data_IF_455180382182
#
_entry.id   IF_455180382182
#
_cell.length_a   1.000
_cell.length_b   1.000
_cell.length_c   1.000
_cell.angle_alpha   90.00
_cell.angle_beta   90.00
_cell.angle_gamma   90.00
#
_symmetry.space_group_name_H-M   'P 1'
#
loop_
_entity.id
_entity.type
_entity.pdbx_description
1 polymer ?
#
# COMPACT_ATOMS: atom_id res chain seq x y z
N UNK A 1 -9.24 -6.26 -15.43
CA UNK A 1 -8.72 -7.84 -14.47
C UNK A 1 -7.75 -6.93 -13.42
N UNK A 2 -8.05 -6.99 -12.38
CA UNK A 2 -7.06 -6.99 -11.48
C UNK A 2 -5.84 -8.28 -11.14
N UNK A 3 -4.75 -7.63 -10.62
CA UNK A 3 -4.38 -8.96 -9.99
C UNK A 3 -4.76 -10.19 -9.01
N UNK A 4 -5.59 -9.34 -8.27
CA UNK A 4 -6.22 -9.66 -7.08
C UNK A 4 -7.24 -11.21 -8.21
N UNK A 5 -8.15 -10.36 -9.08
CA UNK A 5 -9.09 -11.30 -9.68
C UNK A 5 -8.51 -12.11 -10.49
N UNK A 6 -7.18 -11.92 -11.34
CA UNK A 6 -6.23 -13.00 -12.03
C UNK A 6 -6.04 -14.23 -11.03
N UNK A 7 -5.75 -14.07 -9.58
CA UNK A 7 -5.07 -15.12 -9.00
C UNK A 7 -6.84 -15.67 -8.22
N UNK A 8 -8.16 -15.15 -8.63
CA UNK A 8 -8.49 -15.61 -8.31
C UNK A 8 -9.41 -16.51 -9.34
N UNK A 9 -9.18 -16.22 -10.54
CA UNK A 9 -9.68 -17.19 -11.93
C UNK A 9 -8.56 -17.91 -12.12
N UNK A 10 -7.55 -18.43 -10.76
CA UNK A 10 -6.83 -19.58 -10.95
C UNK A 10 -5.61 -19.27 -12.04
N UNK A 11 -5.09 -17.73 -12.34
CA UNK A 11 -4.00 -17.53 -12.95
C UNK A 11 -2.77 -17.43 -12.27
N UNK A 12 -2.96 -18.04 -11.18
CA UNK A 12 -0.99 -18.05 -10.51
C UNK A 12 -1.42 -17.98 -9.13
N UNK A 13 -0.33 -17.66 -8.91
CA UNK A 13 -0.08 -16.71 -7.25
C UNK A 13 0.42 -15.17 -7.97
N UNK A 14 0.75 -14.38 -6.82
CA UNK A 14 0.80 -13.19 -6.59
C UNK A 14 1.52 -12.34 -5.28
N UNK A 15 2.45 -11.35 -4.89
CA UNK A 15 2.79 -10.56 -4.19
C UNK A 15 1.84 -9.38 -3.74
N UNK A 16 0.89 -9.46 -2.65
CA UNK A 16 0.57 -8.08 -2.34
C UNK A 16 1.04 -7.36 -1.05
N UNK A 17 1.31 -6.39 -1.22
CA UNK A 17 2.12 -5.46 -0.08
C UNK A 17 0.94 -5.03 1.30
N UNK A 18 1.39 -5.67 2.35
CA UNK A 18 0.38 -5.68 3.85
C UNK A 18 -0.34 -4.53 3.23
N UNK A 19 0.20 -2.89 3.11
CA UNK A 19 -1.53 -1.82 2.88
C UNK A 19 -2.49 -2.21 2.21
N UNK A 20 -2.28 -3.06 1.01
CA UNK A 20 -3.65 -3.37 0.45
C UNK A 20 -4.32 -4.77 1.31
N UNK A 21 -3.64 -5.55 1.68
CA UNK A 21 -4.21 -6.87 2.48
C UNK A 21 -5.21 -6.07 3.69
N UNK A 22 -4.64 -4.96 4.56
CA UNK A 22 -5.24 -4.22 5.37
C UNK A 22 -6.39 -3.38 4.89
N UNK A 23 -5.90 -2.77 4.32
CA UNK A 23 -7.39 -2.16 3.15
C UNK A 23 -8.08 -3.57 2.70
N UNK A 24 -8.06 -4.61 2.69
CA UNK A 24 -9.22 -5.39 2.58
C UNK A 24 -9.38 -5.76 1.12
N UNK A 25 -8.21 -5.91 0.40
CA UNK A 25 -8.09 -6.08 -1.10
C UNK A 25 -8.72 -7.06 -1.55
N UNK A 26 -8.08 -8.20 -0.84
CA UNK A 26 -8.95 -9.64 -0.96
C UNK A 26 -10.18 -10.07 -0.24
N UNK A 27 -10.97 -8.95 0.29
CA UNK A 27 -12.57 -9.25 0.94
C UNK A 27 -13.65 -9.90 0.21
N UNK A 28 -14.02 -11.20 0.33
CA UNK A 28 -14.94 -11.70 -0.44
C UNK A 28 -14.52 -12.16 -1.31
N UNK A 29 -13.00 -12.40 -1.70
CA UNK A 29 -12.84 -13.66 -2.69
C UNK A 29 -12.07 -14.61 -1.64
N UNK A 30 -12.35 -15.98 -2.49
CA UNK A 30 -11.77 -16.96 -2.42
C UNK A 30 -10.25 -17.24 -1.94
N UNK A 31 -9.57 -16.26 -2.06
CA UNK A 31 -7.86 -16.28 -2.05
C UNK A 31 -7.43 -16.03 -0.68
N UNK A 32 -6.62 -17.63 -0.02
CA UNK A 32 -5.86 -17.44 0.77
C UNK A 32 -4.57 -16.67 0.89
N UNK A 33 -4.13 -16.03 2.17
CA UNK A 33 -3.13 -15.12 2.11
C UNK A 33 -2.07 -15.51 3.17
N UNK A 34 -0.89 -15.62 2.86
CA UNK A 34 0.30 -16.27 4.00
C UNK A 34 1.69 -15.31 3.63
N UNK A 35 1.96 -15.11 4.99
CA UNK A 35 3.34 -14.59 5.70
C UNK A 35 4.32 -14.36 4.66
N UNK A 36 4.76 -13.84 4.26
CA UNK A 36 6.48 -13.67 3.61
C UNK A 36 7.22 -13.70 4.42
N UNK A 37 8.69 -14.51 3.98
CA UNK A 37 9.65 -15.11 4.92
C UNK A 37 10.41 -14.08 4.91
N UNK A 38 10.45 -13.84 3.66
CA UNK A 38 11.99 -12.74 3.50
C UNK A 38 12.19 -11.47 4.35
N UNK A 39 12.94 -10.88 5.67
CA UNK A 39 12.41 -10.20 6.55
C UNK A 39 12.94 -9.10 6.08
N UNK A 40 13.05 -8.87 4.93
CA UNK A 40 13.55 -7.72 4.26
C UNK A 40 12.96 -6.93 2.70
N UNK A 41 12.06 -7.94 2.39
CA UNK A 41 11.22 -7.33 1.55
C UNK A 41 10.21 -5.92 1.88
N UNK A 42 10.74 -4.73 1.26
CA UNK A 42 9.61 -3.73 2.25
C UNK A 42 9.94 -2.59 0.61
N UNK A 43 8.70 -2.02 0.76
CA UNK A 43 8.23 -0.68 -0.33
C UNK A 43 8.26 0.43 0.66
N UNK A 44 9.13 1.72 0.75
CA UNK A 44 8.83 2.83 1.18
C UNK A 44 7.23 4.04 0.35
N UNK A 45 6.66 4.33 0.85
CA UNK A 45 5.89 4.92 0.50
C UNK A 45 5.72 6.52 0.51
N UNK A 46 6.30 7.01 -0.11
CA UNK A 46 6.89 9.01 -0.49
C UNK A 46 5.79 9.97 -0.79
N UNK A 47 5.47 10.96 0.27
CA UNK A 47 4.85 11.58 -0.57
C UNK A 47 5.75 13.11 -1.02
N UNK A 48 5.78 13.44 -2.35
CA UNK A 48 6.91 14.01 -3.14
C UNK A 48 6.12 15.47 -4.02
N UNK A 49 6.13 16.47 -3.70
CA UNK A 49 6.09 17.53 -4.67
C UNK A 49 7.62 18.36 -5.45
N UNK A 50 7.11 19.65 -6.35
CA UNK A 50 7.80 20.25 -6.92
C UNK A 50 8.59 21.47 -6.01
N UNK A 51 9.79 21.53 -5.82
CA UNK A 51 10.12 22.36 -5.31
C UNK A 51 9.66 23.66 -5.21
N UNK A 52 9.30 24.47 -6.04
CA UNK A 52 8.45 25.76 -6.51
C UNK A 52 7.20 25.43 -6.02
N UNK A 53 6.08 24.36 -5.75
CA UNK A 53 4.95 24.68 -5.95
C UNK A 53 4.40 25.65 -4.67
N UNK A 54 3.12 26.43 -5.58
CA UNK A 54 2.28 27.34 -4.92
C UNK A 54 1.97 26.91 -4.12
N UNK A 55 1.21 25.36 -3.26
CA UNK A 55 0.48 24.92 -2.46
C UNK A 55 1.53 24.23 -1.26
N UNK A 56 3.21 24.73 -1.04
CA UNK A 56 3.44 23.91 -0.81
C UNK A 56 3.64 23.87 0.99
N UNK A 57 2.85 24.63 1.46
CA UNK A 57 2.52 24.99 2.71
C UNK A 57 1.14 23.65 2.92
N UNK A 58 0.48 23.44 2.31
CA UNK A 58 -0.77 22.42 2.58
C UNK A 58 0.19 21.27 2.54
N UNK A 59 1.07 20.63 1.18
CA UNK A 59 1.96 19.61 1.36
C UNK A 59 2.44 19.74 2.69
N UNK A 60 3.11 20.08 3.08
CA UNK A 60 3.68 19.97 4.48
C UNK A 60 2.79 20.10 5.83
N UNK A 61 1.98 20.09 5.69
CA UNK A 61 0.38 20.00 6.64
C UNK A 61 0.31 18.51 6.30
N UNK A 62 -0.39 18.37 5.32
CA UNK A 62 -0.87 16.61 4.76
C UNK A 62 0.23 15.97 5.12
N UNK A 63 1.61 16.02 5.35
CA UNK A 63 2.53 15.23 5.53
C UNK A 63 2.84 15.13 7.10
N UNK A 64 2.52 16.15 7.81
CA UNK A 64 3.05 16.19 9.09
C UNK A 64 0.85 15.48 9.40
N UNK A 65 0.20 15.49 9.43
CA UNK A 65 -1.19 14.63 9.48
C UNK A 65 -0.81 13.24 9.00
N UNK A 66 -0.34 12.80 8.03
CA UNK A 66 0.32 11.05 7.61
C UNK A 66 0.96 10.81 8.66
N UNK A 67 2.21 11.44 9.20
CA UNK A 67 3.10 11.12 10.26
C UNK A 67 2.51 10.60 11.30
N UNK A 68 1.72 11.16 11.91
CA UNK A 68 1.07 11.19 12.87
C UNK A 68 -0.12 9.77 13.05
N UNK A 69 -1.14 10.07 12.03
CA UNK A 69 -1.88 9.17 12.17
C UNK A 69 -2.00 7.85 11.33
N UNK A 70 -0.77 8.17 10.44
CA UNK A 70 -0.50 6.39 9.51
C UNK A 70 0.72 6.07 9.49
N UNK A 71 1.61 6.65 10.37
CA UNK A 71 2.77 5.92 10.15
C UNK A 71 3.12 5.23 11.85
N UNK A 72 2.19 4.81 12.41
CA UNK A 72 2.45 4.32 13.61
C UNK A 72 2.81 2.60 13.19
N UNK A 73 3.92 2.39 14.37
CA UNK A 73 4.83 1.07 14.13
C UNK A 73 3.53 -0.05 14.15
#
# INVERSE_FOLDING_TARGET
MTLVQLVEFGMGVTLLPEVAIKAGVTRGSEISTVPYEGQHNYRSLALAWRANAARRNEYQLFAAHLRNHCMKK
#
